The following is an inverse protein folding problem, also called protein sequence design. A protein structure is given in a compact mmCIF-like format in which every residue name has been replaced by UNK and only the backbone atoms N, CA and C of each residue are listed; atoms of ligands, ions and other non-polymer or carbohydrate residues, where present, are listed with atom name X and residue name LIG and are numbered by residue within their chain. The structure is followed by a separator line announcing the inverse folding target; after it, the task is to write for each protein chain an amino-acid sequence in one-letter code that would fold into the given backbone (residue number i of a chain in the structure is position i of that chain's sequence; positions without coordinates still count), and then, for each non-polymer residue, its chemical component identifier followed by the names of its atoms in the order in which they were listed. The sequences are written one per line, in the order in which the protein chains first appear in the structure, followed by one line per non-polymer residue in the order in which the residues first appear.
data_IF_598508534993
#
_entry.id   IF_598508534993
#
_cell.length_a   1.000
_cell.length_b   1.000
_cell.length_c   1.000
_cell.angle_alpha   90.00
_cell.angle_beta   90.00
_cell.angle_gamma   90.00
#
_symmetry.space_group_name_H-M   'P 1'
#
loop_
_entity.id
_entity.type
_entity.pdbx_description
1 polymer ?
#
# COMPACT_ATOMS: atom_id res chain seq x y z
N UNK A 1 -17.95 -26.16 -19.07
CA UNK A 1 -17.59 -26.05 -19.88
C UNK A 1 -17.95 -25.63 -21.12
N UNK A 2 -18.07 -23.99 -21.97
CA UNK A 2 -18.73 -23.87 -23.55
C UNK A 2 -17.38 -23.63 -23.89
N UNK A 3 -18.05 -24.06 -25.62
CA UNK A 3 -17.20 -23.46 -26.15
C UNK A 3 -17.81 -22.67 -26.81
N UNK A 4 -16.52 -21.63 -27.33
CA UNK A 4 -16.90 -20.49 -28.32
C UNK A 4 -15.63 -20.02 -28.92
N UNK A 5 -15.91 -20.16 -30.54
CA UNK A 5 -14.88 -20.18 -31.40
C UNK A 5 -13.24 -20.74 -31.07
N UNK A 6 -13.80 -22.14 -30.93
CA UNK A 6 -12.87 -23.34 -30.66
C UNK A 6 -12.14 -23.12 -29.44
N UNK A 7 -12.47 -22.58 -28.48
CA UNK A 7 -11.66 -22.42 -27.03
C UNK A 7 -13.00 -22.66 -26.52
N UNK A 8 -12.19 -23.32 -24.90
CA UNK A 8 -13.36 -23.64 -23.80
C UNK A 8 -13.04 -22.41 -23.01
N UNK A 9 -14.17 -21.63 -22.94
CA UNK A 9 -14.76 -20.84 -21.61
C UNK A 9 -15.50 -21.13 -20.25
N UNK A 10 -15.11 -20.99 -19.37
CA UNK A 10 -15.72 -21.17 -17.86
C UNK A 10 -16.44 -19.97 -17.55
N UNK A 11 -17.60 -20.03 -16.79
CA UNK A 11 -18.51 -18.77 -15.66
C UNK A 11 -17.76 -18.49 -14.81
N UNK A 12 -18.32 -17.50 -14.51
CA UNK A 12 -18.23 -16.89 -12.64
C UNK A 12 -18.08 -17.85 -11.86
N UNK A 13 -19.05 -18.68 -12.33
CA UNK A 13 -19.54 -19.85 -11.15
C UNK A 13 -18.38 -20.87 -11.23
N UNK A 14 -18.44 -20.96 -12.53
CA UNK A 14 -17.37 -22.75 -12.59
C UNK A 14 -15.83 -22.25 -12.14
N UNK A 15 -15.46 -21.39 -12.82
CA UNK A 15 -14.00 -20.56 -12.37
C UNK A 15 -14.31 -20.64 -10.49
N UNK A 16 -15.06 -19.84 -9.98
CA UNK A 16 -14.85 -19.67 -8.69
C UNK A 16 -15.47 -21.31 -7.89
N UNK A 17 -15.46 -21.85 -8.35
CA UNK A 17 -16.23 -23.57 -7.94
C UNK A 17 -14.66 -24.10 -7.53
N UNK A 18 -14.25 -24.22 -9.12
CA UNK A 18 -13.04 -24.42 -9.31
C UNK A 18 -11.90 -23.94 -8.30
N UNK A 19 -12.08 -22.64 -8.05
CA UNK A 19 -11.00 -21.72 -7.57
C UNK A 19 -11.11 -22.15 -5.75
N UNK A 20 -11.94 -23.11 -5.48
CA UNK A 20 -12.61 -22.64 -3.66
C UNK A 20 -12.88 -21.43 -3.22
N UNK A 21 -13.22 -20.04 -4.20
CA UNK A 21 -13.98 -19.30 -4.10
C UNK A 21 -15.01 -18.55 -4.14
N UNK A 22 -15.43 -17.16 -3.68
CA UNK A 22 -17.22 -17.02 -3.76
C UNK A 22 -16.86 -16.66 -5.49
N UNK A 23 -17.65 -16.71 -6.02
CA UNK A 23 -18.28 -15.47 -7.15
C UNK A 23 -18.41 -14.26 -6.95
N UNK A 24 -18.42 -13.80 -5.62
CA UNK A 24 -18.23 -12.10 -5.27
C UNK A 24 -16.98 -12.00 -5.36
N UNK A 25 -15.76 -12.87 -4.43
CA UNK A 25 -14.52 -12.86 -4.61
C UNK A 25 -13.89 -12.24 -6.09
N UNK A 26 -14.59 -13.37 -7.45
CA UNK A 26 -13.99 -12.82 -8.59
C UNK A 26 -14.55 -11.66 -9.21
N UNK A 27 -15.85 -11.45 -8.69
CA UNK A 27 -16.36 -9.66 -9.08
C UNK A 27 -15.36 -9.09 -8.42
N UNK A 28 -14.71 -9.26 -7.51
CA UNK A 28 -14.06 -8.29 -6.60
C UNK A 28 -12.50 -7.99 -7.30
N UNK A 29 -11.99 -9.30 -7.49
CA UNK A 29 -10.90 -9.24 -8.79
C UNK A 29 -11.01 -8.52 -9.74
N UNK A 30 -12.23 -9.19 -10.70
CA UNK A 30 -12.58 -7.74 -12.16
C UNK A 30 -12.46 -6.42 -11.96
N UNK A 31 -13.25 -6.18 -10.37
CA UNK A 31 -13.06 -4.76 -10.43
C UNK A 31 -11.68 -3.96 -9.71
N UNK A 32 -11.04 -4.93 -9.62
CA UNK A 32 -9.07 -4.74 -9.66
C UNK A 32 -8.52 -4.74 -10.44
N UNK A 33 -9.16 -4.97 -11.88
CA UNK A 33 -8.20 -5.63 -12.87
C UNK A 33 -7.45 -6.76 -12.50
N UNK A 34 -7.21 -7.44 -11.49
CA UNK A 34 -6.24 -8.52 -10.99
C UNK A 34 -6.71 -9.76 -12.45
N UNK A 35 -7.96 -10.50 -12.94
CA UNK A 35 -8.26 -10.76 -13.38
C UNK A 35 -9.53 -10.20 -14.13
N UNK A 36 -9.30 -9.95 -15.44
CA UNK A 36 -10.02 -9.25 -16.49
C UNK A 36 -10.58 -10.16 -17.43
N UNK A 37 -11.69 -10.51 -17.52
CA UNK A 37 -12.49 -11.84 -18.17
C UNK A 37 -12.87 -10.87 -19.31
N UNK A 38 -12.56 -11.54 -21.08
CA UNK A 38 -13.65 -11.46 -22.16
C UNK A 38 -14.80 -11.23 -22.05
N UNK A 39 -15.32 -10.59 -22.94
CA UNK A 39 -17.13 -10.50 -23.07
C UNK A 39 -17.53 -11.29 -24.64
N UNK A 40 -18.73 -12.36 -24.24
CA UNK A 40 -18.76 -12.48 -25.85
C UNK A 40 -19.96 -11.72 -26.05
N UNK A 41 -20.73 -11.61 -27.27
CA UNK A 41 -21.43 -10.61 -28.17
C UNK A 41 -22.57 -10.02 -27.25
N UNK A 42 -22.99 -11.07 -26.21
CA UNK A 42 -24.31 -11.16 -25.29
C UNK A 42 -23.46 -10.50 -24.04
N UNK A 43 -22.60 -9.68 -24.09
CA UNK A 43 -22.08 -9.20 -22.37
C UNK A 43 -21.96 -10.24 -21.67
N UNK A 44 -21.84 -11.41 -21.80
CA UNK A 44 -21.94 -12.82 -21.04
C UNK A 44 -19.85 -12.87 -20.29
N UNK A 45 -19.64 -12.84 -19.26
CA UNK A 45 -18.41 -13.14 -18.49
C UNK A 45 -17.74 -14.29 -19.17
N UNK A 46 -16.26 -14.28 -19.93
CA UNK A 46 -15.61 -15.70 -20.89
C UNK A 46 -14.24 -15.68 -19.96
N UNK A 47 -14.31 -16.85 -19.17
CA UNK A 47 -12.96 -16.68 -18.33
C UNK A 47 -12.02 -18.18 -19.56
N UNK A 48 -11.12 -17.69 -20.10
CA UNK A 48 -10.44 -18.50 -20.70
C UNK A 48 -9.13 -19.20 -19.87
N UNK A 49 -8.25 -19.51 -20.36
CA UNK A 49 -7.37 -20.70 -19.27
C UNK A 49 -6.29 -20.01 -19.04
N UNK A 50 -6.03 -18.18 -19.41
CA UNK A 50 -4.74 -17.53 -19.27
C UNK A 50 -6.05 -16.64 -17.81
N UNK A 51 -7.25 -16.52 -18.04
CA UNK A 51 -7.94 -16.04 -16.79
C UNK A 51 -7.59 -16.49 -15.41
N UNK A 52 -8.04 -18.28 -16.00
CA UNK A 52 -7.98 -19.01 -14.47
C UNK A 52 -6.52 -19.25 -14.02
N UNK A 53 -5.73 -19.17 -14.74
CA UNK A 53 -4.23 -19.44 -14.19
C UNK A 53 -3.84 -18.26 -13.38
N UNK A 54 -4.35 -16.98 -13.99
CA UNK A 54 -4.21 -15.63 -13.52
C UNK A 54 -5.03 -15.63 -11.87
N UNK A 55 -6.29 -16.30 -11.44
CA UNK A 55 -7.11 -16.26 -10.97
C UNK A 55 -6.50 -17.59 -9.71
N UNK A 56 -5.87 -18.27 -10.36
CA UNK A 56 -5.06 -19.18 -9.57
C UNK A 56 -3.98 -19.16 -8.92
N UNK A 57 -3.02 -18.14 -9.58
CA UNK A 57 -2.17 -17.56 -8.85
C UNK A 57 -2.35 -16.43 -7.54
N UNK A 58 -3.87 -16.03 -7.97
CA UNK A 58 -4.38 -14.95 -6.83
C UNK A 58 -4.61 -15.93 -5.67
N UNK A 59 -4.69 -16.83 -5.67
CA UNK A 59 -5.45 -18.00 -4.93
C UNK A 59 -4.57 -18.28 -4.40
N UNK A 60 -3.30 -18.83 -4.85
CA UNK A 60 -2.03 -19.77 -4.30
C UNK A 60 -1.66 -18.52 -3.02
N UNK A 61 -1.17 -17.39 -3.76
CA UNK A 61 -0.69 -16.40 -3.00
C UNK A 61 -1.25 -16.02 -2.05
N UNK A 62 -2.89 -16.04 -1.77
CA UNK A 62 -3.48 -15.80 -0.69
C UNK A 62 -3.71 -17.43 -0.01
N UNK A 63 -3.68 -18.38 -0.06
CA UNK A 63 -3.74 -19.54 0.53
C UNK A 63 -1.78 -19.50 0.84
N UNK A 64 -0.85 -19.99 0.28
CA UNK A 64 0.61 -19.56 0.80
C UNK A 64 1.07 -18.08 2.17
N UNK A 65 0.19 -16.83 1.98
CA UNK A 65 0.48 -16.10 3.12
C UNK A 65 -0.78 -16.08 3.82
N UNK A 66 -1.94 -16.55 3.98
CA UNK A 66 -2.90 -16.54 5.39
C UNK A 66 -3.77 -15.10 4.84
N UNK A 67 -4.78 -14.89 3.25
CA UNK A 67 -5.20 -13.35 3.47
C UNK A 67 -6.14 -13.85 3.06
N UNK A 68 -7.04 -13.65 4.66
CA UNK A 68 -8.41 -13.67 4.95
C UNK A 68 -8.58 -12.12 4.89
N UNK A 69 -9.83 -11.62 4.39
CA UNK A 69 -10.51 -10.32 4.87
C UNK A 69 -10.50 -10.26 6.49
N UNK A 70 -11.20 -11.32 6.73
CA UNK A 70 -10.83 -11.16 8.59
C UNK A 70 -9.55 -11.60 8.94
N UNK A 71 -8.83 -12.11 8.55
CA UNK A 71 -7.34 -12.04 9.11
C UNK A 71 -6.66 -11.10 8.77
N UNK A 72 -7.09 -9.69 8.11
CA UNK A 72 -6.55 -8.88 8.21
C UNK A 72 -7.56 -7.96 8.91
N UNK A 73 -8.08 -8.03 9.56
CA UNK A 73 -8.84 -7.08 10.67
C UNK A 73 -8.34 -7.65 12.39
N UNK A 74 -7.80 -8.95 12.05
CA UNK A 74 -7.14 -9.94 12.79
C UNK A 74 -5.21 -9.18 13.09
N UNK A 75 -5.02 -9.05 11.81
CA UNK A 75 -3.36 -8.42 12.08
C UNK A 75 -3.26 -6.97 11.57
N UNK A 76 -4.43 -6.47 11.87
CA UNK A 76 -4.64 -4.49 11.70
C UNK A 76 -5.08 -5.23 13.17
N UNK A 77 -5.12 -5.44 13.80
CA UNK A 77 -6.05 -5.66 15.01
C UNK A 77 -5.77 -6.37 16.50
N UNK A 78 -4.34 -6.48 17.06
CA UNK A 78 -4.47 -6.11 18.12
C UNK A 78 -3.47 -4.57 18.42
N UNK A 79 -4.91 -4.18 19.08
CA UNK A 79 -4.73 -3.37 19.89
C UNK A 79 -3.81 -2.11 20.63
N UNK A 80 -2.63 -1.97 19.60
CA UNK A 80 -1.52 -1.32 20.03
C UNK A 80 -2.10 0.08 19.53
N UNK A 81 -2.80 1.13 20.55
CA UNK A 81 -2.31 2.52 20.47
C UNK A 81 -0.59 2.57 20.44
N UNK A 82 -0.90 2.97 19.08
CA UNK A 82 0.37 4.01 18.83
C UNK A 82 0.33 5.40 18.81
N UNK A 83 0.45 6.22 19.82
CA UNK A 83 0.71 7.38 19.95
C UNK A 83 1.79 7.72 19.06
N UNK A 84 0.99 8.09 17.90
CA UNK A 84 1.48 8.89 16.39
C UNK A 84 2.06 10.44 17.06
N UNK A 85 3.37 10.57 16.82
CA UNK A 85 3.89 11.53 17.35
C UNK A 85 3.15 12.88 16.58
N UNK A 86 3.36 14.36 17.19
CA UNK A 86 2.38 15.49 16.13
C UNK A 86 2.42 15.64 15.52
N UNK A 87 4.16 15.48 14.74
CA UNK A 87 4.86 15.54 13.31
C UNK A 87 3.99 13.91 12.23
N UNK A 88 3.33 13.29 12.86
CA UNK A 88 3.46 12.09 12.22
C UNK A 88 2.23 11.96 10.83
N UNK A 89 2.64 12.08 9.61
CA UNK A 89 2.38 12.23 9.09
C UNK A 89 1.16 11.64 8.35
N UNK A 90 0.99 9.88 9.31
CA UNK A 90 0.38 9.15 8.95
C UNK A 90 -1.02 8.74 10.18
N UNK A 91 -1.01 10.39 10.57
CA UNK A 91 -2.04 10.14 11.45
C UNK A 91 -3.52 10.10 10.87
N UNK A 92 -4.28 9.79 11.95
CA UNK A 92 -5.84 9.43 11.38
C UNK A 92 -6.37 10.46 11.25
N UNK A 93 -6.31 11.90 11.31
CA UNK A 93 -6.72 12.93 11.36
C UNK A 93 -6.20 13.29 9.61
N UNK A 94 -4.62 13.26 9.73
CA UNK A 94 -4.77 13.68 8.22
C UNK A 94 -4.92 12.38 6.89
N UNK A 95 -4.99 11.26 7.48
CA UNK A 95 -5.38 10.08 6.61
C UNK A 95 -7.02 10.88 6.03
N UNK A 96 -7.74 11.27 6.92
CA UNK A 96 -9.02 11.68 6.79
C UNK A 96 -9.31 12.80 5.80
N UNK A 97 -8.39 14.00 6.32
CA UNK A 97 -8.01 15.56 4.91
C UNK A 97 -8.04 14.70 3.74
N UNK A 98 -6.54 13.61 3.64
CA UNK A 98 -6.48 13.65 2.22
C UNK A 98 -7.29 12.52 1.40
N UNK A 99 -8.27 12.19 2.64
CA UNK A 99 -9.64 11.41 1.79
C UNK A 99 -10.48 12.38 1.48
N UNK A 100 -10.72 13.23 2.44
CA UNK A 100 -11.89 14.24 2.34
C UNK A 100 -11.46 15.11 0.92
N UNK A 101 -10.04 16.28 0.65
CA UNK A 101 -9.31 16.61 -0.48
C UNK A 101 -9.80 15.97 -1.82
N UNK A 102 -10.06 14.45 -1.90
CA UNK A 102 -10.18 14.15 -2.95
C UNK A 102 -11.82 13.63 -3.62
N UNK A 103 -12.46 14.22 -2.69
CA UNK A 103 -13.87 14.41 -2.58
C UNK A 103 -14.10 12.29 -2.34
N UNK A 104 -13.99 11.88 -1.86
CA UNK A 104 -14.22 10.65 -1.63
C UNK A 104 -15.03 10.17 -0.55
N UNK A 105 -16.16 9.60 -0.48
CA UNK A 105 -16.49 9.17 0.95
C UNK A 105 -15.83 7.87 1.28
N UNK A 106 -16.27 8.24 2.70
CA UNK A 106 -15.61 6.57 3.85
C UNK A 106 -15.96 5.79 3.10
N UNK A 107 -16.57 4.89 2.32
CA UNK A 107 -16.64 3.82 1.77
C UNK A 107 -15.63 3.72 0.25
N UNK A 108 -16.01 4.98 -0.43
CA UNK A 108 -15.12 4.78 -1.75
C UNK A 108 -13.95 4.64 -1.10
N UNK A 109 -13.29 5.20 -0.52
CA UNK A 109 -11.76 5.19 0.19
C UNK A 109 -11.64 3.77 0.70
N UNK A 110 -12.52 3.42 1.47
CA UNK A 110 -12.00 1.58 2.07
C UNK A 110 -12.31 0.76 1.21
N UNK A 111 -13.51 0.72 0.36
CA UNK A 111 -13.02 -0.38 -0.96
C UNK A 111 -11.69 0.10 -1.70
N UNK A 112 -11.45 1.08 -2.26
CA UNK A 112 -9.98 1.72 -3.01
C UNK A 112 -8.91 0.75 -2.28
N UNK A 113 -9.01 1.18 -0.75
CA UNK A 113 -7.86 1.13 0.33
C UNK A 113 -7.47 -0.72 0.09
N UNK A 114 -8.74 -1.67 0.09
CA UNK A 114 -9.17 -2.76 0.17
C UNK A 114 -9.58 -3.43 1.70
N UNK A 115 -10.18 -2.20 2.76
CA UNK A 115 -10.49 -2.63 4.18
C UNK A 115 -11.90 -2.10 4.18
N UNK A 116 -12.76 -2.23 5.24
CA UNK A 116 -13.81 -2.09 5.95
C UNK A 116 -13.53 -1.03 6.22
N UNK A 117 -15.29 -0.07 6.21
CA UNK A 117 -15.62 0.97 6.36
C UNK A 117 -15.25 1.27 7.75
N UNK A 118 -15.59 0.42 8.32
CA UNK A 118 -15.63 0.73 10.35
C UNK A 118 -14.46 0.45 10.03
N UNK A 119 -13.19 0.05 9.80
CA UNK A 119 -11.98 -0.17 10.47
C UNK A 119 -10.93 1.01 9.71
N UNK A 120 -11.57 1.42 8.46
CA UNK A 120 -10.77 3.13 8.39
C UNK A 120 -11.69 3.96 8.80
N UNK A 121 -12.61 4.29 9.32
CA UNK A 121 -12.86 4.89 10.41
C UNK A 121 -12.69 5.13 12.02
N UNK A 122 -12.27 4.15 12.43
CA UNK A 122 -11.03 3.74 13.73
C UNK A 122 -9.98 4.30 13.23
N UNK A 123 -9.56 4.17 12.28
CA UNK A 123 -7.80 4.48 11.74
C UNK A 123 -8.12 6.24 12.10
N UNK A 124 -9.07 6.39 11.17
CA UNK A 124 -9.03 8.10 11.06
C UNK A 124 -9.74 8.98 11.93
N UNK A 125 -9.78 7.87 12.92
CA UNK A 125 -10.32 8.72 14.37
C UNK A 125 -9.15 8.77 15.60
N UNK A 126 -8.18 7.89 15.19
CA UNK A 126 -6.60 7.57 15.76
C UNK A 126 -7.48 6.58 16.84
N UNK A 127 -7.99 5.53 17.26
CA UNK A 127 -8.41 4.40 17.40
C UNK A 127 -7.47 3.37 17.36
N UNK A 128 -6.94 3.03 16.03
CA UNK A 128 -6.08 2.19 15.77
C UNK A 128 -5.33 2.84 15.02
N UNK A 129 -3.51 1.97 15.47
CA UNK A 129 -2.48 2.59 14.70
C UNK A 129 -2.65 1.82 13.26
N UNK A 130 -1.34 2.19 12.56
CA UNK A 130 -1.76 2.10 11.08
C UNK A 130 0.10 1.35 10.71
N UNK A 131 -0.07 0.29 10.23
CA UNK A 131 1.35 -0.46 9.54
C UNK A 131 1.82 0.11 8.36
N UNK A 132 3.64 0.04 7.90
CA UNK A 132 3.89 0.27 6.61
C UNK A 132 2.57 0.02 5.52
N UNK A 133 2.56 -1.37 5.66
CA UNK A 133 2.00 -1.89 4.87
C UNK A 133 0.32 -1.38 4.54
N UNK A 134 -0.27 -0.76 5.34
CA UNK A 134 -2.00 0.20 5.26
C UNK A 134 -1.22 1.55 5.19
N UNK A 135 -0.62 2.66 5.31
CA UNK A 135 0.30 3.39 4.81
C UNK A 135 0.61 3.41 3.49
N UNK A 136 0.78 2.22 2.85
CA UNK A 136 1.61 2.60 1.25
C UNK A 136 0.32 2.22 0.37
N UNK A 137 -0.82 1.26 0.82
CA UNK A 137 -2.22 1.08 0.28
C UNK A 137 -2.84 2.33 0.23
N UNK A 138 -2.49 2.95 1.47
CA UNK A 138 -3.66 4.36 1.29
C UNK A 138 -2.92 5.40 0.50
N UNK A 139 -1.45 5.37 0.16
CA UNK A 139 -0.75 6.41 -0.46
C UNK A 139 -1.19 6.10 -1.95
N UNK A 140 -1.42 4.42 -2.36
CA UNK A 140 -1.71 4.24 -3.23
C UNK A 140 -3.30 4.77 -3.77
N UNK A 141 -3.63 4.29 -3.22
CA UNK A 141 -5.82 4.14 -3.05
C UNK A 141 -5.74 5.91 -3.25
N UNK A 142 -5.59 6.73 -3.18
CA UNK A 142 -5.69 7.75 -3.17
C UNK A 142 -4.35 8.53 -4.08
N UNK A 143 -3.66 7.77 -4.77
CA UNK A 143 -2.88 7.95 -6.03
C UNK A 143 -2.08 9.26 -5.32
N UNK A 144 -0.74 9.02 -4.13
CA UNK A 144 -0.35 10.06 -3.59
C UNK A 144 0.76 9.59 -2.90
N UNK A 145 1.71 9.71 -2.92
CA UNK A 145 3.11 10.02 -2.21
C UNK A 145 2.93 9.40 -0.91
N UNK A 146 3.65 8.76 -0.17
CA UNK A 146 3.55 8.39 1.22
C UNK A 146 3.93 9.77 1.62
N UNK A 147 4.71 10.48 1.26
CA UNK A 147 5.10 12.03 2.12
C UNK A 147 3.97 12.89 2.05
N UNK A 148 3.16 12.91 1.04
CA UNK A 148 2.25 13.25 0.50
C UNK A 148 1.05 13.90 1.38
N UNK A 149 0.99 13.14 2.41
CA UNK A 149 0.01 13.56 3.74
C UNK A 149 0.61 14.52 4.65
N UNK A 150 1.71 15.21 4.30
CA UNK A 150 2.32 16.29 4.81
C UNK A 150 1.85 17.39 4.11
N UNK A 151 1.03 18.24 4.78
CA UNK A 151 0.71 19.72 4.04
C UNK A 151 1.93 20.60 3.67
N UNK A 152 2.82 20.61 2.47
CA UNK A 152 3.59 21.35 2.15
C UNK A 152 4.54 20.55 0.58
N UNK A 153 4.58 21.71 -0.20
CA UNK A 153 5.58 21.50 -1.49
C UNK A 153 6.78 22.48 -1.61
N UNK A 154 7.80 22.02 -1.59
CA UNK A 154 9.25 22.75 -1.94
C UNK A 154 8.97 22.97 -3.38
N UNK A 155 9.83 23.74 -3.66
CA UNK A 155 10.68 24.29 -4.96
C UNK A 155 11.87 25.02 -4.96
N UNK A 156 12.66 24.12 -5.58
CA UNK A 156 14.03 24.37 -6.09
C UNK A 156 14.90 23.34 -4.38
N UNK A 157 15.67 24.01 -4.66
CA UNK A 157 17.13 22.80 -3.66
C UNK A 157 16.51 23.08 -2.52
N UNK A 158 16.23 22.14 -1.58
CA UNK A 158 15.62 22.17 -0.34
C UNK A 158 16.40 21.18 1.01
N UNK A 159 16.58 21.52 2.07
CA UNK A 159 17.62 21.00 3.28
C UNK A 159 16.53 20.55 3.97
N UNK A 160 16.54 18.74 4.52
CA UNK A 160 15.79 18.58 5.96
C UNK A 160 16.46 18.48 6.78
N UNK A 161 16.71 18.98 7.99
CA UNK A 161 17.50 18.77 9.04
C UNK A 161 17.08 17.98 9.46
N UNK A 162 17.99 16.82 10.33
CA UNK A 162 17.67 15.66 11.41
C UNK A 162 16.33 15.98 12.36
N UNK A 163 16.75 16.73 12.64
CA UNK A 163 15.62 17.83 14.36
C UNK A 163 15.00 18.19 13.68
N UNK A 164 14.39 18.40 12.10
CA UNK A 164 13.22 18.73 11.68
C UNK A 164 11.85 17.80 10.85
N UNK A 165 12.68 16.78 10.65
CA UNK A 165 12.20 15.12 10.17
C UNK A 165 10.54 15.07 10.50
N UNK A 166 9.83 14.92 9.29
CA UNK A 166 8.47 14.68 9.66
C UNK A 166 8.48 13.10 9.96
N UNK A 167 8.11 12.63 10.96
CA UNK A 167 8.51 11.19 11.68
C UNK A 167 7.57 10.62 12.02
N UNK A 168 7.15 9.61 11.96
CA UNK A 168 5.81 8.77 12.55
C UNK A 168 6.00 7.26 13.39
N UNK A 169 5.50 6.86 14.25
CA UNK A 169 5.74 5.64 14.60
C UNK A 169 4.37 4.66 14.14
N UNK A 170 4.97 3.64 13.53
CA UNK A 170 4.02 2.80 12.77
C UNK A 170 3.23 1.66 14.22
N UNK A 171 2.98 0.77 14.08
CA UNK A 171 2.23 -0.66 14.31
C UNK A 171 4.06 -1.39 15.03
N UNK A 172 3.69 -2.33 15.74
CA UNK A 172 4.74 -2.48 16.05
C UNK A 172 6.19 -1.53 16.54
N UNK A 173 6.02 -0.23 16.67
CA UNK A 173 7.17 0.23 16.79
C UNK A 173 8.11 0.54 15.98
N UNK A 174 8.03 0.59 14.31
CA UNK A 174 8.27 1.07 13.44
C UNK A 174 8.12 2.28 13.30
N UNK A 175 9.56 2.98 13.49
CA UNK A 175 9.74 4.64 13.18
C UNK A 175 10.16 4.49 11.98
N UNK A 176 9.31 5.91 11.22
CA UNK A 176 9.52 6.04 9.81
C UNK A 176 9.76 7.66 9.95
N UNK A 177 10.76 8.07 9.13
CA UNK A 177 11.28 9.27 9.06
C UNK A 177 11.52 9.80 7.43
N UNK A 178 10.61 10.74 7.11
CA UNK A 178 10.65 11.42 6.13
C UNK A 178 12.06 12.10 5.70
N UNK A 179 12.68 11.95 4.36
CA UNK A 179 13.76 12.38 4.20
C UNK A 179 13.38 13.43 3.33
N UNK A 180 12.61 13.90 2.62
CA UNK A 180 12.02 14.60 1.39
C UNK A 180 10.97 15.25 2.40
N UNK A 181 10.41 16.56 1.35
CA UNK A 181 9.40 16.96 1.45
C UNK A 181 8.61 16.81 0.06
N UNK A 182 7.00 16.54 0.05
CA UNK A 182 6.14 16.54 -1.10
C UNK A 182 6.95 17.15 -2.26
N UNK A 183 6.62 16.70 -3.08
CA UNK A 183 6.60 17.13 -4.63
C UNK A 183 7.88 16.36 -5.56
N UNK A 184 8.66 15.75 -5.16
CA UNK A 184 9.73 15.62 -5.93
C UNK A 184 9.04 13.93 -6.50
N UNK A 185 10.23 13.34 -7.44
CA UNK A 185 10.25 11.85 -8.30
C UNK A 185 10.35 10.89 -7.35
N UNK A 186 11.37 11.34 -6.11
CA UNK A 186 11.89 10.57 -5.54
C UNK A 186 11.24 11.02 -3.87
N UNK A 187 11.15 9.69 -3.38
CA UNK A 187 10.71 9.77 -1.57
C UNK A 187 11.91 8.77 -0.68
N UNK A 188 12.69 9.69 -0.72
CA UNK A 188 13.62 8.85 0.24
C UNK A 188 13.42 8.85 2.10
N UNK A 189 13.64 7.37 2.49
CA UNK A 189 12.99 8.02 3.80
C UNK A 189 13.86 6.90 4.98
N UNK A 190 13.98 7.25 5.86
CA UNK A 190 15.04 6.40 6.96
C UNK A 190 13.97 5.37 8.16
N UNK A 191 14.01 4.32 7.76
CA UNK A 191 13.39 3.57 8.44
C UNK A 191 13.80 2.76 9.65
N UNK A 192 13.77 3.14 11.30
CA UNK A 192 13.98 2.05 12.46
C UNK A 192 12.85 1.08 12.84
N UNK A 193 13.47 -0.16 12.51
CA UNK A 193 12.36 -1.43 12.51
C UNK A 193 12.71 -2.60 13.81
N UNK A 194 11.87 -2.60 15.51
CA UNK A 194 12.51 -2.95 15.80
C UNK A 194 12.78 -4.38 15.85
N UNK A 195 13.22 -5.53 16.56
CA UNK A 195 13.67 -6.58 16.81
C UNK A 195 11.95 -7.27 16.27
N UNK A 196 11.67 -8.46 15.58
CA UNK A 196 10.94 -9.17 14.77
C UNK A 196 9.50 -8.86 14.82
N UNK A 197 9.49 -7.20 13.97
CA UNK A 197 8.82 -6.15 13.45
C UNK A 197 8.88 -6.49 12.23
N UNK A 198 8.07 -6.43 11.61
CA UNK A 198 7.58 -6.00 9.65
C UNK A 198 7.08 -5.19 9.03
N UNK A 199 6.73 -4.95 7.68
CA UNK A 199 5.73 -4.38 7.45
C UNK A 199 4.20 -4.25 7.16
N UNK A 200 3.98 -5.03 8.33
CA UNK A 200 2.41 -5.43 7.98
C UNK A 200 1.50 -6.27 7.54
N UNK A 201 2.49 -7.16 6.50
CA UNK A 201 2.39 -7.83 5.66
C UNK A 201 2.88 -6.97 3.97
N UNK A 202 2.37 -8.17 3.15
CA UNK A 202 2.75 -7.73 1.02
C UNK A 202 1.97 -6.13 1.15
N UNK A 203 2.70 -5.14 -0.02
CA UNK A 203 2.41 -4.43 -0.72
C UNK A 203 3.43 -4.26 -1.77
N UNK A 204 2.31 -3.54 -2.98
CA UNK A 204 3.46 -3.22 -4.22
C UNK A 204 3.77 -1.77 -3.97
N UNK A 205 4.57 -1.21 -4.78
CA UNK A 205 4.18 0.07 -4.86
C UNK A 205 4.41 0.34 -6.66
N UNK A 206 3.97 1.60 -7.20
CA UNK A 206 3.83 2.12 -8.38
C UNK A 206 4.83 2.27 -9.32
N UNK A 207 6.37 2.78 -8.03
CA UNK A 207 7.06 2.97 -9.15
C UNK A 207 8.18 1.54 -8.51
N UNK A 208 9.28 1.99 -8.28
CA UNK A 208 10.62 1.32 -8.22
C UNK A 208 10.60 1.60 -6.54
N UNK A 209 11.39 0.65 -5.83
CA UNK A 209 12.08 0.82 -4.33
C UNK A 209 12.99 0.44 -4.23
N UNK A 210 14.51 1.24 -4.11
CA UNK A 210 15.57 1.27 -4.05
C UNK A 210 15.16 0.96 -2.08
N UNK A 211 16.68 -0.17 -1.53
CA UNK A 211 16.61 0.03 -0.03
C UNK A 211 17.89 -0.27 0.43
N UNK A 212 18.50 0.29 1.09
CA UNK A 212 20.04 0.14 1.41
C UNK A 212 19.82 -0.17 3.48
N UNK A 213 20.67 -1.11 3.64
CA UNK A 213 20.61 -1.66 5.03
C UNK A 213 21.49 -1.07 5.90
N UNK A 214 21.25 0.24 6.60
CA UNK A 214 22.92 0.72 7.36
C UNK A 214 22.82 0.57 8.51
N UNK A 215 22.19 -0.71 9.22
CA UNK A 215 22.41 -1.69 10.53
C UNK A 215 21.81 -2.63 10.94
N UNK A 216 22.04 -3.49 11.28
CA UNK A 216 21.16 -4.92 11.31
C UNK A 216 20.61 -5.59 10.20
N UNK A 217 19.91 -6.16 10.20
CA UNK A 217 19.16 -6.84 8.72
C UNK A 217 18.14 -6.65 8.80
N UNK A 218 17.45 -6.92 7.34
CA UNK A 218 16.21 -7.28 7.02
C UNK A 218 16.07 -8.49 6.02
N UNK A 219 15.05 -9.21 6.27
CA UNK A 219 14.44 -10.13 5.27
C UNK A 219 13.44 -9.57 4.15
N UNK A 220 13.36 -9.79 3.08
CA UNK A 220 12.19 -9.39 2.35
C UNK A 220 12.12 -10.60 1.65
N UNK A 221 10.80 -10.42 1.87
CA UNK A 221 10.04 -11.70 1.20
C UNK A 221 9.49 -11.49 -0.37
N UNK A 222 9.95 -11.96 -1.56
CA UNK A 222 9.31 -11.31 -2.96
C UNK A 222 8.92 -12.18 -3.80
N UNK A 223 7.34 -12.00 -3.63
CA UNK A 223 7.15 -13.53 -3.98
C UNK A 223 6.73 -14.71 -2.94
N UNK A 224 7.47 -15.83 -3.30
CA UNK A 224 8.17 -17.00 -2.79
C UNK A 224 9.68 -16.89 -2.55
N UNK A 225 10.22 -16.21 -3.20
CA UNK A 225 11.68 -15.89 -2.34
C UNK A 225 11.86 -14.80 -1.14
N UNK A 226 12.35 -15.43 -0.34
CA UNK A 226 13.21 -14.59 0.89
C UNK A 226 14.67 -14.48 0.94
N UNK A 227 14.97 -12.94 0.98
CA UNK A 227 16.29 -12.07 0.33
C UNK A 227 16.42 -11.91 1.69
N UNK A 228 17.36 -12.05 2.50
CA UNK A 228 18.46 -11.75 3.32
C UNK A 228 19.15 -10.39 2.96
N UNK A 229 19.32 -9.38 3.52
CA UNK A 229 20.05 -8.13 3.47
C UNK A 229 20.84 -8.00 4.78
N UNK A 230 22.34 -7.84 4.76
CA UNK A 230 22.66 -7.20 6.18
C UNK A 230 23.59 -6.14 5.70
N UNK A 231 24.47 -5.36 7.15
CA UNK A 231 24.57 -3.91 6.89
C UNK A 231 25.46 -4.02 5.55
N UNK A 232 25.07 -2.84 4.80
CA UNK A 232 26.00 -2.66 3.59
C UNK A 232 25.27 -3.20 2.52
N UNK A 233 24.06 -4.53 2.19
CA UNK A 233 23.45 -4.25 1.34
C UNK A 233 22.24 -3.59 0.55
N UNK A 234 22.28 -3.35 -0.35
CA UNK A 234 21.23 -3.06 -1.28
C UNK A 234 20.27 -3.57 -1.44
N UNK A 235 19.07 -3.58 -2.19
CA UNK A 235 17.84 -4.02 -3.30
C UNK A 235 17.59 -3.09 -4.11
N UNK A 236 17.22 -3.66 -5.12
CA UNK A 236 16.13 -2.81 -5.91
C UNK A 236 14.49 -4.03 -6.02
N UNK A 237 13.39 -3.36 -6.40
CA UNK A 237 12.76 -3.93 -5.86
C UNK A 237 11.79 -3.03 -6.95
N UNK A 238 11.58 -3.84 -8.28
CA UNK A 238 10.40 -3.35 -10.02
C UNK A 238 9.65 -3.03 -9.13
N UNK A 239 8.94 -1.98 -9.89
CA UNK A 239 8.00 -1.29 -9.82
C UNK A 239 6.50 -2.59 -10.32
N UNK A 240 5.45 -2.53 -8.96
CA UNK A 240 4.38 -3.13 -9.16
C UNK A 240 4.68 -4.85 -8.44
N UNK A 241 6.30 -5.32 -8.01
CA UNK A 241 6.44 -6.20 -7.57
C UNK A 241 6.14 -6.08 -6.12
N UNK A 242 5.20 -7.19 -5.60
CA UNK A 242 4.59 -7.47 -3.98
C UNK A 242 6.15 -8.07 -3.40
N UNK A 243 6.03 -7.12 -2.38
CA UNK A 243 7.11 -7.45 -1.04
C UNK A 243 6.67 -7.49 -0.33
N UNK A 244 7.10 -7.81 1.29
CA UNK A 244 7.14 -7.68 2.72
C UNK A 244 8.79 -7.97 2.83
N UNK A 245 9.05 -7.06 4.36
CA UNK A 245 10.07 -6.98 4.91
C UNK A 245 9.86 -7.12 6.18
N UNK A 246 10.67 -8.28 7.09
CA UNK A 246 11.28 -7.80 8.09
C UNK A 246 12.35 -8.21 8.88
N UNK A 247 12.60 -7.74 10.29
CA UNK A 247 13.72 -7.58 10.76
C UNK A 247 13.67 -8.83 11.87
N UNK A 248 14.54 -9.52 10.88
CA UNK A 248 14.99 -10.95 11.85
C UNK A 248 16.10 -11.23 13.13
N UNK A 249 16.78 -9.95 13.41
CA UNK A 249 17.35 -9.87 14.19
C UNK A 249 17.28 -9.55 15.70
N UNK A 250 17.63 -9.85 16.57
CA UNK A 250 18.01 -9.02 18.43
C UNK A 250 17.75 -7.86 18.31
N UNK A 251 17.82 -7.03 17.12
CA UNK A 251 18.59 -6.14 17.23
C UNK A 251 17.83 -4.75 16.61
N UNK A 252 17.93 -3.41 17.11
CA UNK A 252 16.72 -2.72 15.72
C UNK A 252 17.52 -2.66 14.71
N UNK A 253 16.98 -2.83 12.83
CA UNK A 253 17.18 -2.56 11.82
C UNK A 253 16.95 -1.16 11.53
N UNK A 254 18.72 -0.73 10.79
CA UNK A 254 17.72 0.90 10.11
C UNK A 254 18.24 0.92 8.80
N UNK A 255 17.33 1.08 7.73
CA UNK A 255 17.38 0.90 6.53
C UNK A 255 16.96 2.43 5.96
N UNK A 256 17.92 2.47 4.32
CA UNK A 256 17.17 3.58 3.64
C UNK A 256 16.08 2.88 2.74
N UNK A 257 14.98 3.86 2.40
CA UNK A 257 14.31 3.48 1.27
C UNK A 257 14.13 4.60 0.56
N UNK A 258 13.85 4.58 -0.78
CA UNK A 258 13.86 5.19 -1.98
C UNK A 258 12.96 4.45 -2.28
N UNK A 259 11.56 5.41 -2.60
CA UNK A 259 10.51 5.55 -3.36
C UNK A 259 10.33 6.36 -4.91
N UNK A 260 10.51 5.35 -6.08
CA UNK A 260 9.93 6.34 -7.09
C UNK A 260 8.85 6.50 -6.78
N UNK A 261 8.02 7.87 -7.17
CA UNK A 261 6.65 8.13 -7.13
C UNK A 261 6.39 8.60 -8.64
N UNK A 262 5.28 7.36 -9.68
CA UNK A 262 5.19 8.29 -10.91
C UNK A 262 4.85 9.43 -10.93
N UNK A 263 4.67 10.77 -11.99
CA UNK A 263 4.73 11.79 -11.97
C UNK A 263 2.99 11.87 -12.40
N UNK A 264 2.17 10.89 -12.70
CA UNK A 264 0.95 10.53 -12.32
C UNK A 264 0.45 10.72 -11.23
N UNK A 265 0.80 9.97 -10.48
CA UNK A 265 0.74 10.40 -8.43
C UNK A 265 0.50 11.97 -8.34
N UNK A 266 0.84 13.02 -8.78
CA UNK A 266 0.98 14.01 -8.69
C UNK A 266 -0.50 15.15 -9.05
N UNK A 267 -1.46 13.94 -10.13
CA UNK A 267 -2.37 14.84 -10.75
C UNK A 267 -2.85 16.02 -10.03
N UNK A 268 -3.16 16.78 -11.31
CA UNK A 268 -3.30 18.43 -10.98
C UNK A 268 -4.37 19.15 -10.34
N UNK A 269 -5.26 17.93 -10.12
CA UNK A 269 -6.68 18.29 -9.67
C UNK A 269 -6.40 17.99 -8.24
N UNK A 270 -6.05 17.70 -7.55
CA UNK A 270 -5.37 17.75 -5.73
C UNK A 270 -4.72 18.58 -5.43
N UNK A 271 -3.32 18.65 -6.37
CA UNK A 271 -2.48 19.82 -5.87
C UNK A 271 -2.57 21.31 -6.39
N UNK A 272 -3.84 21.52 -7.13
CA UNK A 272 -4.24 22.97 -7.33
C UNK A 272 -5.44 23.42 -6.39
N UNK A 273 -5.84 22.36 -5.65
CA UNK A 273 -7.32 22.94 -5.03
C UNK A 273 -6.34 23.03 -3.88
N UNK A 274 -5.22 22.75 -3.14
CA UNK A 274 -4.70 23.07 -2.38
C UNK A 274 -3.90 24.08 -1.99
N UNK A 275 -2.98 24.59 -3.16
CA UNK A 275 -2.88 25.92 -3.75
C UNK A 275 -3.69 27.06 -3.94
N UNK A 276 -5.23 26.55 -3.83
CA UNK A 276 -6.20 27.69 -3.74
C UNK A 276 -6.46 28.39 -2.35
N UNK A 277 -6.34 27.06 -1.53
CA UNK A 277 -6.77 27.60 -0.20
C UNK A 277 -5.57 28.02 0.82
N UNK A 278 -4.56 27.70 0.37
CA UNK A 278 -3.42 28.96 1.34
C UNK A 278 -3.75 30.43 0.80
N UNK A 279 -4.23 30.51 -0.95
CA UNK A 279 -4.13 31.80 -0.48
C UNK A 279 -4.92 32.56 -0.31
N UNK A 280 -6.00 32.26 0.29
CA UNK A 280 -7.24 32.74 0.61
C UNK A 280 -7.33 33.26 2.27
N UNK A 281 -6.02 32.69 2.69
CA UNK A 281 -6.20 33.20 4.19
C UNK A 281 -4.92 33.54 4.39
N UNK A 282 -4.18 34.37 3.38
CA UNK A 282 -3.34 35.70 3.55
C UNK A 282 -3.34 36.74 2.57
N UNK A 283 -4.48 37.27 3.33
CA UNK A 283 -4.90 39.08 2.41
C UNK A 283 -5.30 39.32 4.06
#
# INVERSE_FOLDING_TARGET
MREHDGQSYLTIGEVAEQLGVSPQTLRVWEAKELVVPDRSAGGHRLYGEQHVRRARQVVELRQRHGWNPAAILDSLGRGDRVESGETSPWRGDTIRRARRDRGLTLREAAARIGVSASFLSSVERGEVGVTTQFVARVADAFLMPMSGMASFRAQGPFVVRSDERASGTLVGGVVWEELVLPGHALEPALLTVPPARDSGGAYARPGETFVFVLAGALVFTLGDEQVRLDEGDALVVPAQTLYAWSNPGARPARAFFVEQVPSQAWSEGAAARAVARTRRHGT
#
